data_IF_605088402494
#
_entry.id   IF_605088402494
#
_cell.length_a   1.000
_cell.length_b   1.000
_cell.length_c   1.000
_cell.angle_alpha   90.00
_cell.angle_beta   90.00
_cell.angle_gamma   90.00
#
_symmetry.space_group_name_H-M   'P 1'
#
loop_
_entity.id
_entity.type
_entity.pdbx_description
1 polymer ?
#
# COMPACT_ATOMS: atom_id res chain seq x y z
N UNK A 1 -18.34 -29.26 10.17
CA UNK A 1 -18.85 -28.21 9.64
C UNK A 1 -18.27 -28.03 8.46
N UNK A 2 -17.88 -28.50 7.09
CA UNK A 2 -16.84 -27.62 6.33
C UNK A 2 -16.92 -26.33 6.24
N UNK A 3 -15.49 -25.88 6.78
CA UNK A 3 -14.97 -24.80 6.46
C UNK A 3 -14.72 -24.54 5.09
N UNK A 4 -15.97 -24.49 3.97
CA UNK A 4 -15.80 -24.07 2.73
C UNK A 4 -14.27 -23.38 2.40
N UNK A 5 -13.59 -23.81 1.86
CA UNK A 5 -12.08 -23.68 1.53
C UNK A 5 -12.51 -22.34 0.93
N UNK A 6 -11.97 -21.47 0.75
CA UNK A 6 -12.17 -20.10 -0.43
C UNK A 6 -11.52 -20.63 -1.49
N UNK A 7 -12.17 -20.03 -2.27
CA UNK A 7 -11.73 -20.54 -3.66
C UNK A 7 -9.95 -20.15 -4.12
N UNK A 8 -9.64 -21.43 -4.41
CA UNK A 8 -7.82 -21.47 -4.28
C UNK A 8 -7.24 -20.42 -5.77
N UNK A 9 -8.10 -20.49 -7.00
CA UNK A 9 -7.70 -19.57 -7.70
C UNK A 9 -7.60 -18.07 -7.79
N UNK A 10 -8.95 -17.67 -7.12
CA UNK A 10 -8.72 -16.13 -6.52
C UNK A 10 -7.84 -15.99 -5.35
N UNK A 11 -7.33 -17.35 -4.60
CA UNK A 11 -6.60 -16.66 -3.70
C UNK A 11 -5.03 -16.42 -4.46
N UNK A 12 -4.47 -17.25 -5.31
CA UNK A 12 -3.21 -16.78 -6.03
C UNK A 12 -3.12 -16.00 -6.86
N UNK A 13 -4.23 -15.75 -7.52
CA UNK A 13 -4.32 -14.92 -8.85
C UNK A 13 -4.25 -13.88 -7.57
N UNK A 14 -4.92 -13.66 -6.62
CA UNK A 14 -5.20 -12.24 -5.32
C UNK A 14 -3.29 -12.27 -5.38
N UNK A 15 -2.78 -13.05 -4.49
CA UNK A 15 -1.54 -13.20 -4.28
C UNK A 15 -0.72 -12.35 -5.42
N UNK A 16 -0.28 -13.15 -7.18
CA UNK A 16 0.06 -12.24 -7.57
C UNK A 16 0.09 -10.62 -8.38
N UNK A 17 -1.35 -10.51 -7.63
CA UNK A 17 -1.99 -9.13 -8.14
C UNK A 17 -1.09 -7.79 -7.34
N UNK A 18 -1.23 -8.27 -5.74
CA UNK A 18 -0.40 -8.39 -4.71
C UNK A 18 1.00 -7.36 -5.36
N UNK A 19 1.55 -8.94 -5.29
CA UNK A 19 3.18 -9.03 -5.59
C UNK A 19 3.65 -7.76 -6.97
N UNK A 20 2.50 -8.06 -7.89
CA UNK A 20 3.13 -6.88 -8.72
C UNK A 20 2.95 -5.59 -8.46
N UNK A 21 2.03 -5.49 -8.05
CA UNK A 21 1.41 -4.01 -7.10
C UNK A 21 2.82 -3.57 -6.14
N UNK A 22 3.35 -4.70 -5.37
CA UNK A 22 4.67 -3.93 -4.59
C UNK A 22 6.05 -4.01 -5.36
N UNK A 23 5.88 -4.62 -6.24
CA UNK A 23 7.30 -4.90 -6.87
C UNK A 23 7.20 -3.39 -7.90
N UNK A 24 6.11 -3.27 -8.71
CA UNK A 24 5.96 -1.44 -9.77
C UNK A 24 5.08 -0.44 -8.86
N UNK A 25 6.03 0.34 -8.65
CA UNK A 25 5.57 1.66 -7.51
C UNK A 25 4.74 2.20 -9.10
N UNK A 26 4.78 2.33 -10.33
CA UNK A 26 3.75 2.94 -11.11
C UNK A 26 2.63 2.42 -10.99
N UNK A 27 2.25 1.32 -11.21
CA UNK A 27 0.81 0.43 -10.98
C UNK A 27 0.26 0.68 -9.21
N UNK A 28 0.96 0.51 -8.28
CA UNK A 28 0.15 1.02 -6.99
C UNK A 28 0.33 2.28 -6.88
N UNK A 29 0.55 3.19 -7.49
CA UNK A 29 0.52 4.74 -7.26
C UNK A 29 -1.30 5.12 -8.25
N UNK A 30 -0.89 4.18 -9.16
CA UNK A 30 -2.35 4.49 -10.18
C UNK A 30 -3.38 3.41 -9.63
N UNK A 31 -3.07 2.17 -8.84
CA UNK A 31 -4.30 1.65 -7.98
C UNK A 31 -4.71 2.46 -6.87
N UNK A 32 -3.71 2.88 -5.92
CA UNK A 32 -4.28 3.95 -4.53
C UNK A 32 -4.54 4.75 -5.32
N UNK A 33 -4.68 6.07 -6.64
CA UNK A 33 -5.31 6.98 -6.99
C UNK A 33 -6.74 6.79 -6.93
N UNK A 34 -6.87 5.64 -7.79
CA UNK A 34 -8.18 5.32 -8.79
C UNK A 34 -8.83 4.76 -7.06
N UNK A 35 -8.38 4.03 -6.75
CA UNK A 35 -8.70 3.56 -4.65
C UNK A 35 -9.62 4.60 -3.64
N UNK A 36 -8.58 5.96 -4.15
CA UNK A 36 -8.92 7.08 -3.41
C UNK A 36 -10.42 8.52 -3.98
N UNK A 37 -10.01 7.86 -5.03
CA UNK A 37 -11.19 8.81 -6.46
C UNK A 37 -12.51 8.07 -6.83
N UNK A 38 -12.28 6.94 -6.04
CA UNK A 38 -13.56 5.90 -6.33
C UNK A 38 -14.14 5.65 -7.09
N UNK A 39 -14.11 6.75 -8.65
CA UNK A 39 -14.98 6.33 -9.66
C UNK A 39 -13.90 7.57 -10.73
N UNK A 40 -12.62 7.02 -11.73
CA UNK A 40 -12.13 7.93 -12.31
C UNK A 40 -12.07 7.60 -13.83
N UNK A 41 -12.14 8.31 -15.23
CA UNK A 41 -11.86 8.15 -16.20
C UNK A 41 -10.48 8.81 -16.49
N UNK A 42 -9.90 8.30 -17.68
CA UNK A 42 -8.56 8.44 -18.52
C UNK A 42 -8.15 9.85 -18.37
N UNK A 43 -8.64 10.67 -18.24
CA UNK A 43 -8.61 12.47 -18.28
C UNK A 43 -7.85 12.48 -17.12
N UNK A 44 -9.13 12.40 -16.05
CA UNK A 44 -8.50 12.63 -14.37
C UNK A 44 -7.35 12.04 -14.12
N UNK A 45 -7.04 11.00 -14.63
CA UNK A 45 -5.75 10.29 -14.43
C UNK A 45 -4.31 11.01 -15.07
N UNK A 46 -5.17 11.32 -16.23
CA UNK A 46 -3.39 11.84 -16.84
C UNK A 46 -3.26 13.53 -16.51
N UNK A 47 -3.93 13.71 -15.74
CA UNK A 47 -4.06 15.25 -15.44
C UNK A 47 -3.68 15.01 -14.07
N UNK A 48 -4.41 14.40 -13.26
CA UNK A 48 -3.78 14.30 -11.85
C UNK A 48 -2.68 14.00 -11.49
N UNK A 49 -1.78 12.96 -12.35
CA UNK A 49 -0.98 11.95 -12.03
C UNK A 49 0.45 12.32 -13.07
N UNK A 50 0.02 13.41 -13.92
CA UNK A 50 1.05 13.79 -15.43
C UNK A 50 1.35 12.89 -16.25
N UNK A 51 0.72 11.79 -15.91
CA UNK A 51 1.38 10.61 -17.26
C UNK A 51 0.77 10.65 -18.81
N UNK A 52 1.69 10.32 -19.76
CA UNK A 52 1.31 10.24 -20.66
C UNK A 52 -0.06 9.21 -21.00
N UNK A 53 -1.28 9.35 -21.69
CA UNK A 53 -2.31 9.58 -22.22
C UNK A 53 -2.02 7.35 -22.61
N UNK A 54 -1.53 7.03 -23.07
CA UNK A 54 -1.04 5.82 -24.08
C UNK A 54 -0.88 4.83 -22.64
N UNK A 55 0.46 5.77 -21.70
CA UNK A 55 0.45 4.86 -20.48
C UNK A 55 -0.73 4.84 -19.65
N UNK A 56 -1.21 6.12 -19.20
CA UNK A 56 -2.84 5.48 -18.25
C UNK A 56 -3.27 4.36 -19.44
N UNK A 57 -3.67 4.74 -20.27
CA UNK A 57 -4.57 3.31 -20.42
C UNK A 57 -3.68 1.78 -20.87
N UNK A 58 -2.84 1.78 -21.08
CA UNK A 58 -1.54 0.52 -21.00
C UNK A 58 -1.82 0.26 -19.34
N UNK A 59 -1.43 1.13 -18.18
CA UNK A 59 -1.57 0.71 -16.78
C UNK A 59 -2.84 0.15 -16.63
N UNK A 60 -3.94 0.90 -16.72
CA UNK A 60 -5.24 0.90 -16.35
C UNK A 60 -5.34 -1.00 -16.84
N UNK A 61 -5.07 -0.94 -18.06
CA UNK A 61 -5.31 -2.51 -18.48
C UNK A 61 -4.39 -3.35 -18.10
N UNK A 62 -3.53 -3.25 -17.67
CA UNK A 62 -2.26 -3.81 -16.54
C UNK A 62 -3.90 -4.20 -15.31
N UNK A 63 -3.79 -3.69 -14.84
CA UNK A 63 -4.97 -2.85 -13.11
C UNK A 63 -5.89 -3.96 -13.80
N UNK A 64 -6.94 -3.73 -14.57
CA UNK A 64 -7.97 -4.58 -14.47
C UNK A 64 -7.99 -6.35 -15.02
N UNK A 65 -6.50 -6.64 -16.00
CA UNK A 65 -6.13 -7.71 -16.17
C UNK A 65 -5.65 -8.48 -14.84
N UNK A 66 -4.95 -7.76 -13.79
CA UNK A 66 -5.08 -8.03 -12.65
C UNK A 66 -6.35 -7.98 -11.92
N UNK A 67 -7.26 -7.67 -12.29
CA UNK A 67 -8.36 -7.63 -11.17
C UNK A 67 -8.50 -7.11 -10.04
N UNK A 68 -7.76 -6.02 -9.86
CA UNK A 68 -7.39 -4.74 -9.01
C UNK A 68 -8.59 -3.94 -9.55
N UNK A 69 -8.85 -3.30 -10.61
CA UNK A 69 -9.66 -2.31 -11.24
C UNK A 69 -10.62 -2.81 -12.01
N UNK A 70 -12.09 -2.40 -12.09
CA UNK A 70 -13.27 -2.64 -12.68
C UNK A 70 -12.95 -1.65 -13.69
N UNK A 71 -13.40 -2.00 -15.09
CA UNK A 71 -13.53 -0.78 -16.25
C UNK A 71 -15.10 -1.13 -16.24
N UNK A 72 -15.83 0.66 -16.62
CA UNK A 72 -17.51 0.38 -17.16
C UNK A 72 -17.46 -0.23 -18.44
N UNK A 73 -17.90 -0.53 -19.00
CA UNK A 73 -18.36 -0.60 -20.41
C UNK A 73 -19.51 0.08 -20.99
N UNK A 74 -20.61 0.10 -20.18
CA UNK A 74 -21.67 0.70 -20.70
C UNK A 74 -21.61 1.87 -21.06
N UNK A 75 -20.93 2.42 -20.60
CA UNK A 75 -20.69 4.36 -20.87
C UNK A 75 -19.49 4.48 -22.23
N UNK A 76 -20.02 5.57 -23.22
CA UNK A 76 -18.82 5.68 -24.39
C UNK A 76 -17.52 6.71 -23.81
N UNK A 77 -17.68 6.46 -22.69
CA UNK A 77 -16.34 7.23 -21.80
C UNK A 77 -16.38 6.27 -20.40
N UNK A 78 -15.23 5.05 -20.56
CA UNK A 78 -15.06 4.42 -19.44
C UNK A 78 -14.54 4.81 -18.01
N UNK A 79 -15.26 4.53 -17.17
CA UNK A 79 -14.72 4.95 -16.05
C UNK A 79 -14.37 3.41 -15.17
N UNK A 80 -13.24 4.03 -14.28
CA UNK A 80 -12.73 2.85 -13.63
C UNK A 80 -13.04 2.83 -11.90
N UNK A 81 -12.91 1.91 -11.41
CA UNK A 81 -12.79 1.28 -10.02
C UNK A 81 -12.45 0.47 -8.85
N UNK A 82 -11.46 0.96 -8.55
CA UNK A 82 -10.56 -0.32 -7.79
C UNK A 82 -11.37 -0.73 -6.60
N UNK A 83 -11.05 -2.19 -6.75
CA UNK A 83 -11.39 -3.42 -5.98
C UNK A 83 -10.28 -3.38 -4.75
N UNK A 84 -10.63 -2.88 -3.68
CA UNK A 84 -9.87 -2.94 -2.06
C UNK A 84 -9.42 -4.65 -1.93
N UNK A 85 -7.99 -4.75 -1.96
CA UNK A 85 -7.06 -6.09 -2.03
C UNK A 85 -6.35 -6.29 -0.28
N UNK A 86 -6.79 -7.10 -0.19
CA UNK A 86 -5.94 -7.63 1.10
C UNK A 86 -5.28 -8.75 1.53
N UNK A 87 -3.63 -9.02 1.46
CA UNK A 87 -2.84 -10.61 1.68
C UNK A 87 -2.75 -10.60 3.05
N UNK A 88 -3.16 -11.51 3.97
CA UNK A 88 -2.65 -12.04 5.25
C UNK A 88 -1.43 -13.23 4.87
N UNK A 89 -0.26 -12.90 4.91
CA UNK A 89 0.65 -14.15 4.68
C UNK A 89 1.11 -13.75 6.63
N UNK A 90 1.32 -15.40 6.40
CA UNK A 90 1.53 -16.46 7.72
C UNK A 90 3.05 -17.29 7.29
N UNK A 91 3.99 -16.20 7.78
CA UNK A 91 5.80 -17.19 7.59
C UNK A 91 5.64 -17.68 8.48
N UNK A 92 6.02 -19.03 9.19
CA UNK A 92 6.43 -19.76 10.27
C UNK A 92 6.12 -18.79 11.91
N UNK A 93 5.01 -18.73 11.88
CA UNK A 93 3.84 -17.87 13.06
C UNK A 93 4.39 -16.40 13.01
N UNK A 94 5.17 -15.59 11.89
CA UNK A 94 5.36 -14.51 11.20
C UNK A 94 4.04 -14.13 10.41
N UNK A 95 3.00 -12.93 11.12
CA UNK A 95 2.27 -12.94 10.19
C UNK A 95 2.10 -11.37 10.30
N UNK A 96 2.00 -10.93 9.03
CA UNK A 96 1.58 -9.82 8.56
C UNK A 96 0.32 -9.54 7.38
N UNK A 97 -0.50 -8.51 7.39
CA UNK A 97 -1.66 -8.17 6.22
C UNK A 97 -0.86 -7.02 5.76
N UNK A 98 -0.97 -7.21 4.27
CA UNK A 98 -0.75 -6.19 3.18
C UNK A 98 -2.03 -5.67 3.01
N UNK A 99 -1.99 -4.35 3.40
CA UNK A 99 -3.14 -3.44 2.61
C UNK A 99 -3.09 -2.32 1.74
N UNK A 100 -4.06 -1.70 1.20
CA UNK A 100 -3.66 -0.49 0.18
C UNK A 100 -2.98 0.88 0.64
N UNK A 101 -2.67 0.27 1.94
CA UNK A 101 -1.93 1.36 2.79
C UNK A 101 -0.20 1.24 2.83
N UNK A 102 0.01 -0.12 2.40
CA UNK A 102 1.21 -0.64 2.62
C UNK A 102 1.61 -0.58 0.25
N UNK A 103 0.54 -0.72 0.20
CA UNK A 103 0.74 -0.49 -1.69
C UNK A 103 0.86 1.08 -2.07
N UNK A 104 -0.05 2.10 -0.96
CA UNK A 104 0.11 3.71 -0.92
C UNK A 104 1.65 4.26 -0.83
N UNK A 105 2.23 3.42 0.43
CA UNK A 105 3.72 4.08 0.29
C UNK A 105 4.53 3.28 -0.48
N UNK A 106 4.73 2.39 -1.46
CA UNK A 106 5.73 1.80 -2.55
C UNK A 106 5.22 3.03 -3.50
N UNK A 107 3.92 3.17 -3.96
CA UNK A 107 3.28 3.69 -5.28
C UNK A 107 4.00 4.95 -5.39
N UNK A 108 3.69 5.80 -3.98
CA UNK A 108 4.43 7.20 -3.31
C UNK A 108 6.08 7.31 -3.72
N UNK A 109 6.84 5.97 -3.70
CA UNK A 109 7.92 6.08 -3.30
C UNK A 109 8.96 7.15 -4.40
N UNK A 110 8.33 6.98 -5.50
CA UNK A 110 9.69 7.30 -6.35
C UNK A 110 9.58 8.51 -6.37
N UNK A 111 8.42 9.62 -6.24
CA UNK A 111 8.31 10.50 -5.54
C UNK A 111 8.57 11.22 -3.84
N UNK A 112 9.10 10.40 -3.36
CA UNK A 112 9.52 10.78 -2.41
C UNK A 112 10.80 10.13 -1.96
N UNK A 113 11.87 10.95 -1.86
CA UNK A 113 13.30 10.65 -2.12
C UNK A 113 13.83 9.77 -0.13
N UNK A 114 13.00 9.66 0.45
CA UNK A 114 12.89 8.85 1.88
C UNK A 114 12.65 7.91 1.55
N UNK A 115 10.89 7.77 1.03
CA UNK A 115 10.16 5.96 0.95
C UNK A 115 11.61 5.56 -0.12
N UNK A 116 11.98 6.26 -1.25
CA UNK A 116 12.21 6.18 -2.31
C UNK A 116 14.07 5.25 -1.45
N UNK A 117 14.98 5.74 -0.80
CA UNK A 117 16.60 5.92 0.02
C UNK A 117 16.18 4.04 0.67
N UNK A 118 14.39 4.01 1.46
CA UNK A 118 14.82 3.18 2.39
C UNK A 118 14.01 1.51 1.65
N UNK A 119 12.99 1.55 0.54
CA UNK A 119 12.90 0.72 -0.17
C UNK A 119 14.64 0.51 -0.89
N UNK A 120 15.05 1.07 -1.53
CA UNK A 120 16.35 1.03 -2.50
C UNK A 120 17.53 0.09 -1.48
N UNK A 121 17.76 0.85 0.05
CA UNK A 121 18.89 -0.11 1.04
C UNK A 121 18.00 -0.58 1.84
N UNK A 122 16.83 -1.02 2.41
CA UNK A 122 16.40 -2.06 2.72
C UNK A 122 15.74 -2.78 2.65
N UNK A 123 14.67 -2.57 1.52
CA UNK A 123 13.29 -3.14 0.77
C UNK A 123 12.37 -3.50 1.48
N UNK A 124 11.26 -3.94 1.07
CA UNK A 124 10.05 -3.91 1.45
C UNK A 124 9.74 -4.23 2.53
N UNK A 125 10.53 -5.08 3.33
CA UNK A 125 9.99 -5.89 4.60
C UNK A 125 10.41 -4.57 5.93
N UNK A 126 11.33 -3.74 5.25
CA UNK A 126 11.35 -2.76 6.19
C UNK A 126 10.49 -1.52 5.97
N UNK A 127 10.04 -1.16 5.28
CA UNK A 127 8.94 -0.56 4.80
C UNK A 127 7.84 -0.65 5.57
N UNK A 128 7.22 -2.12 5.82
CA UNK A 128 6.29 -2.56 6.47
C UNK A 128 6.44 -2.49 7.60
N UNK A 129 7.63 -2.62 8.15
CA UNK A 129 7.82 -2.47 9.97
C UNK A 129 8.13 -0.87 9.83
N UNK A 130 8.46 -0.42 9.01
CA UNK A 130 8.36 1.42 9.55
C UNK A 130 6.92 1.84 9.11
N UNK A 131 6.35 1.47 8.54
CA UNK A 131 4.80 1.62 8.58
C UNK A 131 4.15 0.99 10.08
N UNK A 132 4.29 0.05 10.79
CA UNK A 132 3.82 -0.39 11.76
C UNK A 132 3.87 0.59 12.83
N UNK A 133 5.16 1.28 12.77
CA UNK A 133 5.06 2.52 13.94
C UNK A 133 4.68 3.34 13.58
N UNK A 134 4.44 4.26 12.05
CA UNK A 134 3.96 5.38 11.60
C UNK A 134 2.43 5.91 12.31
N UNK A 135 1.70 4.35 12.18
CA UNK A 135 0.62 4.43 12.70
C UNK A 135 0.37 4.61 14.09
N UNK A 136 1.13 4.66 15.11
CA UNK A 136 0.79 5.22 16.44
C UNK A 136 1.82 6.16 16.59
N UNK A 137 2.45 6.47 16.01
CA UNK A 137 3.15 7.99 15.79
C UNK A 137 2.46 8.76 15.44
N UNK A 138 1.59 8.90 14.19
CA UNK A 138 0.78 9.43 13.24
C UNK A 138 -0.80 10.45 14.32
N UNK A 139 -1.07 9.12 14.86
CA UNK A 139 -2.07 9.43 15.93
C UNK A 139 -2.19 9.98 17.21
N UNK A 140 -0.27 10.44 17.34
CA UNK A 140 0.04 10.70 18.44
C UNK A 140 -0.06 9.92 19.82
N UNK A 141 -0.27 8.79 20.02
CA UNK A 141 0.17 7.60 20.73
C UNK A 141 1.63 7.26 21.14
N UNK A 142 2.48 7.48 20.03
CA UNK A 142 4.01 6.77 20.24
C UNK A 142 4.48 8.32 19.84
N UNK A 143 5.54 8.76 20.83
CA UNK A 143 6.52 9.92 20.43
C UNK A 143 7.11 9.40 19.04
N UNK A 144 7.76 10.68 18.53
CA UNK A 144 8.77 10.39 16.96
C UNK A 144 10.09 9.84 17.60
N UNK A 145 10.71 10.13 18.52
CA UNK A 145 12.21 9.53 18.79
C UNK A 145 11.94 8.01 19.34
N UNK A 146 10.93 7.71 19.70
CA UNK A 146 10.68 5.84 20.23
C UNK A 146 10.24 5.59 19.28
N UNK A 147 9.42 5.54 18.00
CA UNK A 147 8.89 5.22 16.70
C UNK A 147 10.71 5.21 15.92
N UNK A 148 10.90 6.18 15.61
CA UNK A 148 12.21 6.42 15.13
C UNK A 148 12.95 4.94 15.75
N UNK A 149 13.32 5.20 17.15
CA UNK A 149 14.26 4.27 17.56
C UNK A 149 14.57 3.17 17.02
N UNK A 150 12.74 2.36 17.10
CA UNK A 150 12.10 0.76 17.47
C UNK A 150 12.48 0.69 15.33
N UNK A 151 13.12 1.18 14.76
CA UNK A 151 13.33 1.01 12.93
C UNK A 151 14.37 0.45 12.65
N UNK A 152 15.62 0.59 13.78
CA UNK A 152 17.16 0.11 13.95
C UNK A 152 17.67 1.01 12.33
N UNK A 153 16.86 1.96 12.42
CA UNK A 153 18.11 2.81 11.46
C UNK A 153 18.78 4.20 12.05
N UNK A 154 19.44 4.94 11.20
CA UNK A 154 19.71 6.02 11.92
C UNK A 154 18.91 7.00 12.31
N UNK A 155 18.78 7.33 13.34
CA UNK A 155 17.75 8.19 13.74
C UNK A 155 17.45 9.24 12.85
N UNK A 156 18.15 10.37 12.42
CA UNK A 156 17.70 11.63 11.67
C UNK A 156 17.21 10.92 10.47
N UNK A 157 17.43 9.70 9.63
CA UNK A 157 16.69 9.24 8.36
C UNK A 157 15.30 8.41 8.86
N UNK A 158 15.35 7.95 10.55
CA UNK A 158 14.32 7.29 10.39
C UNK A 158 12.81 8.26 10.87
N UNK A 159 13.46 9.37 10.96
CA UNK A 159 12.48 10.56 11.30
C UNK A 159 11.88 11.14 9.91
N UNK A 160 12.66 11.09 9.02
CA UNK A 160 12.28 11.81 7.65
C UNK A 160 11.25 10.88 6.91
N UNK A 161 11.70 9.38 7.44
CA UNK A 161 10.72 8.21 6.70
C UNK A 161 9.25 7.88 7.61
N UNK A 162 9.73 8.26 9.12
CA UNK A 162 8.19 8.61 9.41
C UNK A 162 7.26 9.48 9.32
N UNK A 163 7.67 10.90 8.76
CA UNK A 163 7.51 11.78 7.92
C UNK A 163 6.63 11.42 6.99
N UNK A 164 7.65 10.96 5.85
CA UNK A 164 6.70 10.48 4.31
C UNK A 164 5.36 9.42 4.79
N UNK A 165 5.46 8.60 5.32
CA UNK A 165 4.54 7.74 6.30
C UNK A 165 3.33 8.28 6.93
N UNK A 166 3.97 8.83 7.50
CA UNK A 166 2.32 9.82 8.35
C UNK A 166 1.37 10.56 7.05
N UNK A 167 1.84 11.43 6.03
CA UNK A 167 1.06 11.66 5.07
C UNK A 167 0.28 10.32 4.40
N UNK A 168 1.14 9.17 4.00
CA UNK A 168 0.44 8.17 3.45
C UNK A 168 -0.71 7.77 4.54
N UNK A 169 -0.40 7.39 5.90
CA UNK A 169 -1.36 6.86 6.71
C UNK A 169 -2.60 7.90 7.18
N UNK A 170 -2.42 9.74 6.74
CA UNK A 170 -3.35 10.61 6.80
C UNK A 170 -4.09 10.31 5.80
N UNK A 171 -4.05 10.00 4.32
CA UNK A 171 -4.17 9.39 2.71
C UNK A 171 -4.96 8.74 2.55
N UNK A 172 -5.04 7.70 3.59
CA UNK A 172 -5.50 6.22 3.52
C UNK A 172 -5.89 6.00 4.71
N UNK A 173 -6.19 6.29 6.07
CA UNK A 173 -6.68 6.01 7.25
C UNK A 173 -8.54 6.03 7.02
N UNK A 174 -9.01 6.84 6.09
CA UNK A 174 -10.10 7.05 5.27
C UNK A 174 -10.48 6.18 3.99
N UNK A 175 -9.46 5.63 3.23
CA UNK A 175 -9.62 5.42 2.29
C UNK A 175 -9.67 3.50 1.73
N UNK A 176 -9.09 3.19 2.76
CA UNK A 176 -8.42 1.77 2.88
C UNK A 176 -9.34 0.85 3.85
N UNK A 177 -10.15 0.19 3.31
CA UNK A 177 -11.17 -0.60 3.92
C UNK A 177 -10.68 -1.17 5.44
N UNK A 178 -9.58 -1.58 4.83
CA UNK A 178 -8.33 -2.43 5.97
C UNK A 178 -7.70 -2.44 6.72
N UNK A 179 -7.55 -0.88 6.81
CA UNK A 179 -7.14 0.55 7.35
C UNK A 179 -6.56 -0.32 9.02
N UNK A 180 -7.58 -0.80 9.79
CA UNK A 180 -7.49 -1.16 10.96
C UNK A 180 -6.71 -3.07 11.35
N UNK A 181 -6.61 -3.35 9.85
CA UNK A 181 -5.71 -4.50 10.35
C UNK A 181 -4.33 -4.82 9.85
N UNK A 182 -3.90 -3.07 9.77
CA UNK A 182 -2.72 -3.02 9.86
C UNK A 182 -1.89 -3.08 10.96
N UNK A 183 -0.63 -4.06 11.02
CA UNK A 183 0.09 -4.26 12.45
C UNK A 183 0.06 -2.93 12.99
N UNK A 184 -0.15 -2.68 14.50
CA UNK A 184 0.45 -1.40 15.24
C UNK A 184 1.09 -1.77 16.19
N UNK A 185 2.21 -0.86 16.36
CA UNK A 185 3.31 -1.23 17.35
C UNK A 185 2.81 -0.87 18.69
N UNK A 186 1.75 -0.08 18.98
CA UNK A 186 1.63 -0.15 20.12
C UNK A 186 0.70 -1.10 20.91
N UNK A 187 -0.62 -1.89 20.22
CA UNK A 187 -0.97 -2.98 20.42
C UNK A 187 -0.59 -4.55 20.37
N UNK A 188 0.93 -4.35 19.56
CA UNK A 188 1.88 -5.64 19.32
C UNK A 188 3.38 -4.75 19.33
N UNK A 189 4.18 -4.65 20.55
CA UNK A 189 5.15 -4.22 20.44
C UNK A 189 5.88 -5.46 19.82
N UNK A 190 7.30 -5.36 19.51
CA UNK A 190 7.83 -6.15 18.69
C UNK A 190 8.36 -7.51 19.92
N UNK A 191 8.30 -8.23 19.15
CA UNK A 191 8.61 -10.17 20.23
C UNK A 191 10.09 -9.71 20.32
N UNK A 192 10.75 -9.17 21.45
CA UNK A 192 12.07 -9.19 21.32
C UNK A 192 12.80 -10.58 21.98
N UNK A 193 13.17 -10.38 20.39
CA UNK A 193 14.22 -12.38 20.91
C UNK A 193 15.03 -12.21 21.14
N UNK A 194 15.46 -12.55 22.51
CA UNK A 194 16.19 -13.07 23.99
C UNK A 194 17.35 -13.74 22.93
#
# INVERSE_FOLDING_TARGET
MSKAAGDPERAINGLLSIAQLLEEPRLARLYTFVLREREVIIDDIVAALEIPRTTAYSDMGTLVDLGVVTRDEEQKTHTYSAVPITLTADLDGDEYTVTPTLIEAVGRSPHDQDLNLLLERYGLGKLAAALTYAIPYTNGEMSERVAARELDLQQAFAITVLHALRDVVQDMQAVDPYFEDIRNARDQPPSSED
#
